data_IF_103088642047
#
_entry.id   IF_103088642047
#
_cell.length_a   1.000
_cell.length_b   1.000
_cell.length_c   1.000
_cell.angle_alpha   90.00
_cell.angle_beta   90.00
_cell.angle_gamma   90.00
#
_symmetry.space_group_name_H-M   'P 1'
#
loop_
_entity.id
_entity.type
_entity.pdbx_description
1 polymer ?
#
# COMPACT_ATOMS: atom_id res chain seq x y z
N UNK A 1 -12.05 -1.86 18.51
CA UNK A 1 -11.13 -3.05 18.40
C UNK A 1 -11.37 -3.64 17.19
N UNK A 2 -12.21 -3.69 16.20
CA UNK A 2 -12.52 -4.13 14.69
C UNK A 2 -11.70 -3.57 13.64
N UNK A 3 -11.61 -2.20 13.92
CA UNK A 3 -10.84 -1.28 13.15
C UNK A 3 -9.10 -1.96 13.07
N UNK A 4 -8.92 -1.67 14.34
CA UNK A 4 -7.43 -2.40 14.48
C UNK A 4 -7.13 -4.24 13.73
N UNK A 5 -8.42 -4.96 13.96
CA UNK A 5 -7.80 -6.46 13.54
C UNK A 5 -8.39 -6.17 11.83
N UNK A 6 -8.96 -5.26 11.23
CA UNK A 6 -8.92 -5.06 9.94
C UNK A 6 -7.56 -4.16 9.35
N UNK A 7 -6.84 -3.33 10.05
CA UNK A 7 -5.74 -2.77 10.22
C UNK A 7 -4.39 -4.02 9.92
N UNK A 8 -4.46 -4.93 10.50
CA UNK A 8 -3.53 -6.13 10.72
C UNK A 8 -3.75 -6.73 9.67
N UNK A 9 -5.09 -7.13 9.16
CA UNK A 9 -5.20 -8.00 7.87
C UNK A 9 -5.12 -7.16 6.48
N UNK A 10 -4.93 -6.04 6.47
CA UNK A 10 -4.66 -5.03 5.82
C UNK A 10 -3.05 -5.19 5.77
N UNK A 11 -2.04 -5.16 6.53
CA UNK A 11 -0.69 -5.32 6.36
C UNK A 11 -0.20 -6.60 5.76
N UNK A 12 -1.53 -7.57 5.85
CA UNK A 12 -0.97 -9.23 5.24
C UNK A 12 -1.25 -8.82 3.36
N UNK A 13 -2.36 -8.03 3.15
CA UNK A 13 -2.24 -7.35 2.10
C UNK A 13 -2.00 -6.77 1.45
N UNK A 14 -1.26 -5.51 1.74
CA UNK A 14 -0.11 -4.68 1.04
C UNK A 14 0.93 -4.62 1.42
N UNK A 15 1.94 -5.48 2.52
CA UNK A 15 2.80 -5.23 2.53
C UNK A 15 3.55 -7.03 3.16
N UNK A 16 2.69 -8.26 2.69
CA UNK A 16 3.71 -9.50 2.93
C UNK A 16 3.36 -9.98 1.69
N UNK A 17 4.25 -10.72 1.19
CA UNK A 17 4.02 -11.92 0.38
C UNK A 17 2.91 -12.50 -0.01
N UNK A 18 2.00 -12.90 1.25
CA UNK A 18 0.68 -13.74 1.41
C UNK A 18 -0.19 -13.14 0.68
N UNK A 19 0.10 -11.41 0.55
CA UNK A 19 -0.87 -10.44 -0.18
C UNK A 19 -1.11 -10.76 -1.60
N UNK A 20 0.32 -10.92 -1.92
CA UNK A 20 0.59 -11.17 -3.97
C UNK A 20 -0.71 -11.54 -4.58
N UNK A 21 -1.25 -12.01 -4.48
CA UNK A 21 -1.83 -13.10 -5.66
C UNK A 21 -3.08 -12.37 -5.63
N UNK A 22 -3.59 -11.32 -4.19
CA UNK A 22 -4.89 -10.18 -4.02
C UNK A 22 -4.59 -9.08 -4.38
N UNK A 23 -2.91 -8.73 -4.68
CA UNK A 23 -2.79 -7.51 -5.54
C UNK A 23 -2.24 -7.56 -6.93
N UNK A 24 -1.92 -8.60 -7.24
CA UNK A 24 -1.64 -9.17 -8.79
C UNK A 24 -3.17 -8.95 -9.08
N UNK A 25 -4.29 -9.35 -8.18
CA UNK A 25 -5.52 -9.13 -9.18
C UNK A 25 -5.90 -7.82 -8.92
N UNK A 26 -6.23 -7.27 -8.38
CA UNK A 26 -6.60 -5.81 -7.87
C UNK A 26 -5.64 -4.50 -8.35
N UNK A 27 -4.25 -4.99 -8.36
CA UNK A 27 -3.29 -3.96 -8.40
C UNK A 27 -3.01 -3.49 -9.85
N UNK A 28 -2.35 -4.83 -10.43
CA UNK A 28 -1.92 -4.62 -11.45
C UNK A 28 -2.71 -4.80 -12.65
N UNK A 29 -4.02 -4.68 -13.18
CA UNK A 29 -4.74 -4.32 -14.02
C UNK A 29 -5.13 -2.19 -13.67
N UNK A 30 -4.70 -1.68 -12.69
CA UNK A 30 -4.60 -0.26 -12.53
C UNK A 30 -3.18 -0.09 -13.21
N UNK A 31 -2.61 -0.51 -12.32
CA UNK A 31 -0.89 0.09 -12.95
C UNK A 31 -0.94 -0.55 -14.54
N UNK A 32 -0.76 -1.33 -15.10
CA UNK A 32 -1.08 -1.83 -16.12
C UNK A 32 -1.87 -0.77 -17.43
N UNK A 33 -2.76 -0.46 -16.84
CA UNK A 33 -3.76 0.40 -17.70
C UNK A 33 -3.06 2.41 -17.16
N UNK A 34 -2.47 2.62 -16.50
CA UNK A 34 -1.25 3.57 -16.55
C UNK A 34 -0.07 3.69 -17.19
N UNK A 35 0.39 2.43 -17.24
CA UNK A 35 1.96 2.17 -18.06
C UNK A 35 1.50 2.35 -19.34
N UNK A 36 0.30 2.11 -20.12
CA UNK A 36 -0.15 2.05 -21.60
C UNK A 36 -0.54 3.58 -21.66
N UNK A 37 -1.28 4.14 -20.52
CA UNK A 37 -1.65 5.28 -20.83
C UNK A 37 -0.61 6.39 -21.24
N UNK A 38 0.59 6.08 -20.24
CA UNK A 38 1.48 7.01 -19.86
C UNK A 38 2.69 6.41 -20.07
N UNK A 39 3.13 6.00 -21.43
CA UNK A 39 4.02 5.54 -21.72
C UNK A 39 5.33 6.07 -21.25
N UNK A 40 6.19 5.38 -20.60
CA UNK A 40 7.62 6.17 -20.55
C UNK A 40 8.81 6.38 -21.10
N UNK A 41 8.82 5.73 -22.30
CA UNK A 41 9.03 5.63 -23.96
C UNK A 41 8.99 7.07 -24.64
N UNK A 42 7.89 7.97 -24.24
CA UNK A 42 7.58 8.77 -24.75
C UNK A 42 6.81 10.07 -24.01
N UNK A 43 6.72 9.78 -22.43
CA UNK A 43 6.41 10.39 -21.80
C UNK A 43 7.19 10.80 -20.34
N UNK A 44 7.99 11.70 -19.94
CA UNK A 44 8.71 11.95 -18.86
C UNK A 44 8.00 11.27 -17.44
N UNK A 45 8.19 9.72 -17.13
CA UNK A 45 7.11 9.27 -15.62
C UNK A 45 7.10 10.60 -14.71
N UNK A 46 7.78 11.39 -14.36
CA UNK A 46 7.58 12.24 -12.99
C UNK A 46 6.87 13.44 -13.33
N UNK A 47 7.09 13.83 -14.60
CA UNK A 47 5.83 15.01 -14.60
C UNK A 47 4.38 14.36 -14.67
N UNK A 48 4.27 13.02 -15.01
CA UNK A 48 2.81 12.31 -14.79
C UNK A 48 2.19 12.57 -12.60
N UNK A 49 1.48 13.28 -12.47
CA UNK A 49 0.88 13.48 -11.04
C UNK A 49 -0.24 12.67 -11.10
N UNK A 50 -0.84 11.56 -10.32
CA UNK A 50 -1.42 10.20 -9.74
C UNK A 50 -1.61 10.68 -8.50
N UNK A 51 -2.97 10.62 -8.23
CA UNK A 51 -3.60 10.46 -7.07
C UNK A 51 -4.19 9.54 -6.59
N UNK A 52 -4.25 8.90 -5.57
CA UNK A 52 -4.52 7.53 -5.12
C UNK A 52 -5.32 8.15 -3.86
N UNK A 53 -6.80 8.02 -4.23
CA UNK A 53 -8.10 8.24 -2.51
C UNK A 53 -8.36 7.13 -2.40
N UNK A 54 -8.22 6.80 -0.52
CA UNK A 54 -8.26 5.85 -0.26
C UNK A 54 -7.05 4.56 0.05
N UNK A 55 -5.99 5.30 -0.01
CA UNK A 55 -4.81 4.23 -0.12
C UNK A 55 -4.22 3.67 0.31
N UNK A 56 -5.03 3.32 1.58
CA UNK A 56 -5.21 2.12 2.85
C UNK A 56 -3.45 2.56 3.62
N UNK A 57 -2.82 1.27 3.42
CA UNK A 57 -1.04 1.07 3.87
C UNK A 57 -0.31 1.69 2.38
N UNK A 58 -0.77 2.41 1.84
CA UNK A 58 -0.02 2.87 0.50
C UNK A 58 0.72 2.11 -0.42
N UNK A 59 0.04 0.71 -0.41
CA UNK A 59 1.09 -0.02 -1.29
C UNK A 59 1.16 0.51 -2.87
N UNK A 60 -0.27 0.10 -3.29
CA UNK A 60 -0.45 0.69 -4.32
C UNK A 60 -0.07 2.14 -5.38
N UNK A 61 -0.29 3.49 -4.01
CA UNK A 61 0.60 4.70 -4.85
C UNK A 61 2.15 4.84 -4.54
N UNK A 62 2.23 3.05 -3.75
CA UNK A 62 4.01 2.73 -3.66
C UNK A 62 4.61 2.20 -5.40
N UNK A 63 3.60 1.45 -5.52
CA UNK A 63 3.76 0.32 -6.66
C UNK A 63 4.17 1.97 -7.81
N UNK A 64 3.57 2.53 -8.03
CA UNK A 64 3.30 3.41 -8.83
C UNK A 64 4.42 4.70 -9.05
N UNK A 65 4.72 5.15 -7.39
CA UNK A 65 6.06 5.86 -7.30
C UNK A 65 6.96 4.99 -7.90
N UNK A 66 7.08 3.84 -7.33
CA UNK A 66 8.21 3.03 -7.97
C UNK A 66 8.94 2.44 -9.16
N UNK A 67 7.60 2.81 -10.10
CA UNK A 67 7.76 3.02 -11.68
C UNK A 67 7.87 4.22 -12.38
N UNK A 68 8.17 4.93 -11.31
CA UNK A 68 8.36 6.84 -11.68
C UNK A 68 7.71 8.04 -11.90
N UNK A 69 6.87 7.44 -11.37
CA UNK A 69 5.09 8.58 -11.14
C UNK A 69 5.63 9.16 -9.88
N UNK A 70 4.90 10.05 -10.42
CA UNK A 70 4.76 11.27 -9.23
C UNK A 70 3.52 11.18 -8.84
N UNK A 71 3.40 10.66 -7.26
CA UNK A 71 1.98 9.68 -7.07
C UNK A 71 2.01 10.06 -5.58
N UNK A 72 0.89 10.61 -5.43
CA UNK A 72 0.61 10.91 -4.12
C UNK A 72 -0.87 10.51 -3.41
N UNK A 73 -0.62 9.31 -2.15
CA UNK A 73 -1.46 8.87 -1.60
C UNK A 73 -2.42 9.41 -0.96
N UNK A 74 -3.82 9.47 -0.45
CA UNK A 74 -4.48 10.07 0.14
C UNK A 74 -5.59 8.86 1.00
N UNK A 75 -5.69 9.16 2.23
CA UNK A 75 -6.35 8.58 3.42
C UNK A 75 -6.79 9.59 4.32
N UNK A 76 -7.89 8.87 5.40
CA UNK A 76 -8.39 9.56 5.97
C UNK A 76 -8.63 8.91 7.55
N UNK A 77 -8.75 7.80 7.49
CA UNK A 77 -8.34 6.90 8.71
C UNK A 77 -7.21 6.68 9.41
N UNK A 78 -6.90 7.52 10.87
CA UNK A 78 -5.44 7.10 11.13
C UNK A 78 -5.51 5.63 11.84
N UNK A 79 -6.42 4.76 11.79
CA UNK A 79 -6.04 3.19 11.67
C UNK A 79 -5.05 3.05 10.93
N UNK A 80 -5.05 3.46 9.47
CA UNK A 80 -4.60 3.60 8.24
C UNK A 80 -2.97 4.69 7.92
N UNK A 81 -3.12 5.39 8.31
CA UNK A 81 -2.40 6.40 8.46
C UNK A 81 -0.92 5.94 9.41
N UNK A 82 -1.04 5.77 10.53
CA UNK A 82 -0.30 5.34 11.88
C UNK A 82 0.24 3.96 11.12
N UNK A 83 0.44 3.20 10.52
CA UNK A 83 0.41 1.70 9.92
C UNK A 83 1.30 2.32 8.82
N UNK A 84 0.90 2.85 8.01
CA UNK A 84 1.52 3.80 6.52
C UNK A 84 3.04 4.05 7.03
N UNK A 85 2.84 5.15 7.55
CA UNK A 85 3.87 6.46 8.20
C UNK A 85 4.80 4.98 8.55
N UNK A 86 4.37 3.84 9.44
CA UNK A 86 5.36 3.25 9.87
C UNK A 86 6.17 2.46 8.91
N UNK A 87 5.04 1.68 8.28
CA UNK A 87 5.59 0.85 6.72
C UNK A 87 6.58 2.18 5.94
N UNK A 88 6.26 2.92 5.69
CA UNK A 88 6.61 4.03 5.06
C UNK A 88 8.21 4.27 5.16
N UNK A 89 8.05 4.70 6.46
CA UNK A 89 9.00 5.27 7.16
C UNK A 89 10.41 4.95 7.69
N UNK A 90 9.59 3.72 8.58
CA UNK A 90 10.43 3.20 9.13
C UNK A 90 11.11 1.98 9.12
N UNK A 91 10.51 0.84 8.18
CA UNK A 91 10.75 -0.52 8.09
C UNK A 91 12.07 -0.55 6.81
N UNK A 92 13.13 -0.77 7.26
CA UNK A 92 14.38 -0.51 6.59
C UNK A 92 14.83 -2.02 5.98
N UNK A 93 14.07 -3.01 6.85
CA UNK A 93 14.50 -4.51 5.85
C UNK A 93 13.80 -5.48 5.70
N UNK A 94 13.32 -6.00 4.37
CA UNK A 94 12.50 -6.80 3.89
C UNK A 94 12.31 -7.93 4.91
N UNK A 95 11.29 -8.14 5.21
CA UNK A 95 10.40 -9.21 6.55
C UNK A 95 11.08 -9.04 7.50
N UNK A 96 11.91 -7.68 8.19
CA UNK A 96 12.17 -7.21 9.20
C UNK A 96 10.57 -7.84 10.90
N UNK A 97 9.56 -7.76 10.22
CA UNK A 97 8.40 -7.85 11.08
C UNK A 97 7.23 -8.61 10.76
N UNK A 98 6.69 -9.12 12.08
CA UNK A 98 6.09 -10.60 11.98
C UNK A 98 5.07 -10.55 13.25
N UNK A 99 3.83 -10.32 12.53
CA UNK A 99 2.29 -10.23 12.76
C UNK A 99 1.73 -11.10 12.83
N UNK A 100 0.59 -11.92 13.27
CA UNK A 100 -0.68 -12.83 13.51
C UNK A 100 -1.85 -11.98 13.20
N UNK A 101 -1.99 -11.83 11.94
CA UNK A 101 -3.55 -11.33 11.97
C UNK A 101 -4.67 -11.84 11.98
N UNK A 102 -4.69 -13.73 11.92
CA UNK A 102 -6.33 -14.63 12.11
C UNK A 102 -6.45 -15.00 13.23
N UNK A 103 -5.34 -14.55 14.35
CA UNK A 103 -5.82 -15.10 16.01
C UNK A 103 -7.04 -14.60 16.52
N UNK A 104 -7.77 -14.00 16.44
CA UNK A 104 -8.69 -13.45 16.60
C UNK A 104 -9.93 -14.41 15.76
N UNK A 105 -9.26 -15.08 15.02
CA UNK A 105 -10.57 -15.89 14.00
C UNK A 105 -10.60 -17.16 14.59
N UNK A 106 -11.68 -17.59 15.23
CA UNK A 106 -12.47 -19.07 16.20
C UNK A 106 -12.84 -19.75 15.22
N UNK A 107 -13.47 -19.06 14.05
CA UNK A 107 -14.21 -20.22 13.19
C UNK A 107 -13.41 -20.25 11.91
N UNK A 108 -13.90 -21.52 11.11
CA UNK A 108 -13.29 -21.51 9.61
C UNK A 108 -11.65 -21.80 9.18
N UNK A 109 -11.17 -22.51 10.69
CA UNK A 109 -10.21 -22.66 11.09
C UNK A 109 -9.70 -24.33 10.30
N UNK A 110 -8.99 -24.54 9.32
CA UNK A 110 -8.81 -25.90 9.32
C UNK A 110 -7.90 -26.74 9.82
N UNK A 111 -6.97 -26.04 10.69
CA UNK A 111 -6.24 -26.76 11.33
C UNK A 111 -5.43 -25.41 12.35
N UNK A 112 -5.05 -25.64 13.52
CA UNK A 112 -4.62 -24.50 15.17
C UNK A 112 -3.54 -23.81 14.35
N UNK A 113 -3.06 -24.17 13.63
CA UNK A 113 -1.95 -23.35 13.15
C UNK A 113 -2.48 -22.37 11.88
N UNK A 114 -3.56 -22.48 11.25
CA UNK A 114 -3.93 -21.48 10.67
C UNK A 114 -4.06 -20.23 11.02
N UNK A 115 -4.96 -20.71 12.17
CA UNK A 115 -5.18 -19.47 13.73
C UNK A 115 -4.10 -18.39 14.28
N UNK A 116 -2.93 -19.10 13.80
CA UNK A 116 -1.56 -18.51 14.60
C UNK A 116 -0.30 -18.61 13.48
N UNK A 117 -1.06 -18.17 12.48
CA UNK A 117 -0.09 -19.01 11.22
C UNK A 117 0.78 -17.12 11.27
N UNK A 118 1.96 -16.93 11.43
CA UNK A 118 2.83 -15.73 10.71
C UNK A 118 2.46 -15.00 9.67
N UNK A 119 2.83 -13.68 9.51
CA UNK A 119 3.01 -13.02 8.33
C UNK A 119 4.06 -12.00 8.40
N UNK A 120 4.90 -11.53 7.63
CA UNK A 120 6.19 -11.05 7.35
C UNK A 120 5.72 -9.97 6.40
N UNK A 121 6.34 -8.63 6.90
CA UNK A 121 6.36 -7.90 6.68
C UNK A 121 7.59 -6.72 6.32
N UNK A 122 7.91 -5.50 5.60
CA UNK A 122 7.59 -5.39 4.08
C UNK A 122 8.33 -6.36 3.45
N UNK A 123 7.18 -7.18 2.48
CA UNK A 123 7.84 -7.95 1.55
C UNK A 123 8.94 -7.21 0.20
N UNK A 124 8.84 -6.22 0.45
CA UNK A 124 10.13 -5.56 -0.67
C UNK A 124 10.12 -4.02 0.60
N UNK A 125 11.71 -3.30 -0.10
CA UNK A 125 11.88 -2.23 0.83
C UNK A 125 11.36 -1.15 0.34
N UNK A 126 10.37 -0.20 1.08
CA UNK A 126 9.55 0.69 0.86
C UNK A 126 10.36 1.61 0.47
N UNK A 127 11.87 1.93 1.08
CA UNK A 127 12.86 2.84 -0.14
C UNK A 127 13.28 2.69 -1.09
N UNK A 128 12.82 1.49 -1.92
CA UNK A 128 12.97 1.68 -3.10
C UNK A 128 11.96 1.88 -4.33
N UNK A 129 12.56 3.26 -4.34
CA UNK A 129 11.78 4.10 -5.10
C UNK A 129 13.13 5.09 -5.77
N UNK A 130 13.00 5.37 -7.25
CA UNK A 130 13.71 5.52 -8.04
C UNK A 130 14.29 7.15 -7.55
N UNK A 131 15.18 7.37 -7.23
CA UNK A 131 15.83 9.03 -6.91
C UNK A 131 14.94 9.68 -7.60
N UNK A 132 14.67 11.14 -7.10
CA UNK A 132 13.41 11.88 -7.42
C UNK A 132 12.62 12.11 -8.27
N UNK A 133 11.73 10.71 -8.02
CA UNK A 133 10.86 10.70 -7.80
C UNK A 133 9.60 10.72 -6.55
N UNK A 134 8.76 11.99 -6.96
CA UNK A 134 7.86 12.88 -5.59
C UNK A 134 6.78 11.68 -5.26
N UNK A 135 7.01 10.74 -4.26
CA UNK A 135 5.80 10.23 -3.42
C UNK A 135 5.50 10.62 -2.10
N UNK A 136 4.27 10.88 -2.00
CA UNK A 136 4.01 11.53 -0.47
C UNK A 136 2.54 10.72 -0.08
N UNK A 137 2.15 11.35 0.89
CA UNK A 137 0.68 10.77 2.03
C UNK A 137 0.22 12.01 2.20
N UNK A 138 -1.16 12.27 1.73
CA UNK A 138 -2.09 13.13 2.52
C UNK A 138 -2.95 12.40 3.23
N UNK A 139 -2.96 12.93 4.70
CA UNK A 139 -3.88 12.97 5.49
C UNK A 139 -5.33 13.78 5.76
N UNK A 140 -6.65 13.08 5.48
CA UNK A 140 -7.97 13.58 5.91
C UNK A 140 -9.11 13.30 4.60
N UNK A 141 -10.01 13.88 4.53
CA UNK A 141 -10.79 13.36 3.75
C UNK A 141 -10.45 14.04 1.84
N UNK A 142 -10.96 13.10 0.90
CA UNK A 142 -10.52 12.93 0.19
C UNK A 142 -11.56 14.25 -0.44
N UNK A 143 -12.38 15.00 -0.55
CA UNK A 143 -12.99 16.12 -1.21
C UNK A 143 -12.86 17.11 -0.62
N UNK A 144 -12.63 17.21 0.83
CA UNK A 144 -12.55 18.31 1.56
C UNK A 144 -10.82 18.83 1.24
N UNK A 145 -9.79 18.04 0.62
CA UNK A 145 -8.19 18.17 0.59
C UNK A 145 -8.26 18.49 -0.76
N UNK A 146 -8.54 17.71 -2.10
CA UNK A 146 -8.60 18.35 -3.45
C UNK A 146 -9.51 19.30 -3.84
N UNK A 147 -9.87 20.37 -3.51
CA UNK A 147 -10.83 21.29 -4.07
C UNK A 147 -10.16 22.14 -5.12
N UNK A 148 -9.10 22.00 -5.55
CA UNK A 148 -8.66 23.45 -6.69
C UNK A 148 -9.05 22.92 -8.27
N UNK A 149 -9.91 23.58 -8.67
CA UNK A 149 -10.68 23.80 -10.12
C UNK A 149 -9.78 23.10 -11.14
N UNK A 150 -10.10 21.86 -11.50
CA UNK A 150 -9.43 21.66 -12.93
C UNK A 150 -9.31 22.60 -14.61
#
# INVERSE_FOLDING_TARGET
MDKVRSTLKQFARDWSNVGRAERDVCYEPIIRDICELYDTSKIDPATVRILVPGAGLGRLAWEIAHRGYTCQGNEWSLHMLIPAYFILNNCKTVNEHTIYPWVTQFCNNMSREDQIAPVHFPDVSPADIPPNVPFSMAAGDFVEIYTEPS
#
